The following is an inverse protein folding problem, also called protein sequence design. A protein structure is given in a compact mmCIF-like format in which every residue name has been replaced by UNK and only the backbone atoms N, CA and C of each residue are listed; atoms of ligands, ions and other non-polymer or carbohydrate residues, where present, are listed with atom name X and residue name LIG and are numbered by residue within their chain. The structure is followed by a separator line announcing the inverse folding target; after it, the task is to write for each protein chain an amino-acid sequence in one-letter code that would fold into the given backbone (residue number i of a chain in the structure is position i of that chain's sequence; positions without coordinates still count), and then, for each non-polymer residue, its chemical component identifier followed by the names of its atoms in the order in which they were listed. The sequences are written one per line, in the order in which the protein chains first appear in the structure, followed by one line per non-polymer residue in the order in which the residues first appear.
data_IF_267215230869
#
_entry.id   IF_267215230869
#
_cell.length_a   1.000
_cell.length_b   1.000
_cell.length_c   1.000
_cell.angle_alpha   90.00
_cell.angle_beta   90.00
_cell.angle_gamma   90.00
#
_symmetry.space_group_name_H-M   'P 1'
#
loop_
_entity.id
_entity.type
_entity.pdbx_description
1 polymer ?
#
# COMPACT_ATOMS: atom_id res chain seq x y z
N UNK A 1 31.17 -4.81 -19.38
CA UNK A 1 30.28 -3.77 -20.24
C UNK A 1 29.16 -4.66 -20.03
N UNK A 2 28.24 -3.24 -19.68
CA UNK A 2 26.48 -3.79 -18.95
C UNK A 2 26.10 -3.36 -20.15
N UNK A 3 24.94 -4.30 -20.39
CA UNK A 3 24.26 -4.53 -21.31
C UNK A 3 22.91 -3.05 -21.12
N UNK A 4 22.94 -3.02 -22.50
CA UNK A 4 22.00 -1.70 -22.43
C UNK A 4 20.80 -1.52 -21.90
N UNK A 5 20.42 -0.84 -20.94
CA UNK A 5 19.44 -1.08 -20.35
C UNK A 5 17.81 -1.62 -21.03
N UNK A 6 17.45 -2.39 -21.67
CA UNK A 6 15.90 -2.85 -21.94
C UNK A 6 15.10 -2.34 -21.59
N UNK A 7 14.18 -1.75 -22.18
CA UNK A 7 12.89 -1.06 -21.23
C UNK A 7 11.63 -2.00 -22.02
N UNK A 8 11.31 -3.06 -21.24
CA UNK A 8 10.09 -3.74 -21.49
C UNK A 8 8.62 -2.78 -21.14
N UNK A 9 8.78 -2.45 -22.18
CA UNK A 9 7.25 -1.34 -22.00
C UNK A 9 5.88 -2.38 -22.14
N UNK A 10 5.39 -3.32 -22.07
CA UNK A 10 4.66 -4.23 -22.70
C UNK A 10 4.70 -5.63 -21.39
N UNK A 11 4.09 -5.34 -20.34
CA UNK A 11 3.20 -6.53 -19.61
C UNK A 11 1.87 -6.20 -19.59
N UNK A 12 0.95 -7.96 -19.52
CA UNK A 12 0.05 -7.57 -19.39
C UNK A 12 -1.04 -6.84 -18.42
N UNK A 13 -2.26 -6.12 -19.04
CA UNK A 13 -2.88 -5.43 -17.74
C UNK A 13 -3.59 -6.65 -16.87
N UNK A 14 -3.96 -6.11 -15.82
CA UNK A 14 -3.84 -7.00 -14.55
C UNK A 14 -5.44 -5.95 -13.96
N UNK A 15 -6.60 -6.59 -14.43
CA UNK A 15 -7.59 -6.23 -14.28
C UNK A 15 -8.66 -6.40 -12.64
N UNK A 16 -8.55 -5.23 -12.32
CA UNK A 16 -9.15 -5.34 -10.86
C UNK A 16 -11.11 -4.36 -10.79
N UNK A 17 -11.44 -5.63 -9.91
CA UNK A 17 -12.90 -5.47 -9.23
C UNK A 17 -12.84 -4.14 -8.73
N UNK A 18 -12.00 -3.90 -7.52
CA UNK A 18 -11.82 -3.12 -6.82
C UNK A 18 -11.04 -2.42 -6.56
N UNK A 19 -10.10 -0.99 -6.31
CA UNK A 19 -8.61 -0.54 -6.16
C UNK A 19 -8.38 -1.59 -4.93
N UNK A 20 -8.95 -1.72 -3.71
CA UNK A 20 -8.50 -1.77 -2.86
C UNK A 20 -7.79 -3.68 -2.91
N UNK A 21 -7.57 -4.15 -3.87
CA UNK A 21 -7.55 -5.35 -4.32
C UNK A 21 -5.62 -5.31 -4.47
N UNK A 22 -5.49 -3.96 -5.09
CA UNK A 22 -4.05 -3.39 -5.44
C UNK A 22 -3.30 -3.06 -4.15
N UNK A 23 -4.10 -3.15 -3.17
CA UNK A 23 -3.16 -3.29 -1.72
C UNK A 23 -2.22 -4.04 -1.59
N UNK A 24 -1.41 -3.82 -1.19
CA UNK A 24 0.04 -5.15 -1.00
C UNK A 24 1.08 -5.90 -2.12
N UNK A 25 0.20 -5.49 -3.20
CA UNK A 25 0.64 -5.81 -4.74
C UNK A 25 2.04 -5.57 -5.32
N UNK A 26 2.92 -4.80 -4.22
CA UNK A 26 3.91 -4.11 -4.50
C UNK A 26 5.31 -4.51 -5.13
N UNK A 27 5.96 -4.30 -6.34
CA UNK A 27 6.92 -4.48 -6.93
C UNK A 27 8.41 -5.01 -5.81
N UNK A 28 9.05 -5.89 -6.16
CA UNK A 28 10.08 -5.54 -5.95
C UNK A 28 11.63 -5.58 -7.09
N UNK A 29 12.17 -4.35 -6.63
CA UNK A 29 13.40 -4.00 -7.12
C UNK A 29 14.50 -4.27 -6.80
N UNK A 30 15.35 -4.72 -7.74
CA UNK A 30 16.84 -4.97 -7.28
C UNK A 30 17.61 -3.72 -7.57
N UNK A 31 18.48 -3.68 -6.55
CA UNK A 31 18.98 -2.03 -6.13
C UNK A 31 20.84 -2.29 -6.69
N UNK A 32 21.20 -3.01 -7.86
CA UNK A 32 22.20 -3.15 -8.62
C UNK A 32 22.94 -1.74 -8.30
N UNK A 33 22.70 -0.48 -8.51
CA UNK A 33 23.56 0.33 -8.57
C UNK A 33 24.03 0.84 -6.78
N UNK A 34 22.51 0.36 -6.15
CA UNK A 34 23.49 0.31 -4.77
C UNK A 34 24.56 -0.53 -4.42
N UNK A 35 24.36 -1.51 -4.22
CA UNK A 35 24.98 -2.59 -4.43
C UNK A 35 26.29 -2.16 -4.80
N UNK A 36 27.09 -1.51 -6.36
CA UNK A 36 27.86 -1.12 -6.22
C UNK A 36 28.44 -0.43 -5.83
N UNK A 37 27.77 1.04 -5.07
CA UNK A 37 28.61 1.86 -4.77
C UNK A 37 28.95 1.36 -3.04
N UNK A 38 28.47 0.64 -2.56
CA UNK A 38 28.92 0.32 -1.29
C UNK A 38 29.46 -0.98 -1.65
N UNK A 39 29.87 -1.23 -2.66
CA UNK A 39 31.18 -2.76 -2.97
C UNK A 39 30.11 -3.88 -2.11
N UNK A 40 29.11 -3.96 -1.85
CA UNK A 40 28.33 -5.24 -1.68
C UNK A 40 28.14 -6.54 -2.23
N UNK A 41 28.45 -7.49 -1.78
CA UNK A 41 28.46 -8.51 -2.35
C UNK A 41 27.06 -9.41 -3.11
N UNK A 42 26.33 -9.02 -2.16
CA UNK A 42 24.95 -8.91 -2.66
C UNK A 42 24.12 -8.25 -3.14
N UNK A 43 23.31 -8.49 -4.39
CA UNK A 43 22.16 -7.09 -4.40
C UNK A 43 21.12 -6.92 -3.27
N UNK A 44 20.86 -5.69 -2.55
CA UNK A 44 19.51 -5.79 -1.83
C UNK A 44 18.10 -5.37 -2.82
N UNK A 45 17.15 -5.88 -2.41
CA UNK A 45 16.03 -6.13 -3.14
C UNK A 45 15.15 -4.64 -2.33
N UNK A 46 14.40 -3.63 -2.67
CA UNK A 46 13.53 -2.77 -2.45
C UNK A 46 12.71 -3.08 -2.11
N UNK A 47 11.46 -2.82 -1.65
CA UNK A 47 9.96 -3.06 -1.71
C UNK A 47 9.23 -2.12 -1.67
N UNK A 48 8.93 -1.63 -2.68
CA UNK A 48 7.88 -0.30 -3.44
C UNK A 48 6.54 0.06 -2.95
N UNK A 49 6.58 0.21 -1.35
CA UNK A 49 5.07 0.17 -0.78
C UNK A 49 4.99 1.46 -0.77
N UNK A 50 5.15 2.64 -1.70
CA UNK A 50 4.29 3.66 -2.12
C UNK A 50 3.39 3.54 -3.52
N UNK A 51 3.28 2.66 -4.04
CA UNK A 51 2.68 1.58 -5.19
C UNK A 51 1.48 1.19 -4.53
N UNK A 52 1.38 1.15 -3.11
CA UNK A 52 -0.44 1.04 -2.72
C UNK A 52 -1.09 2.68 -2.90
N UNK A 53 -2.52 2.08 -3.09
CA UNK A 53 -3.15 3.25 -3.61
C UNK A 53 -3.12 4.34 -3.01
N UNK A 54 -3.14 4.46 -1.27
CA UNK A 54 -3.16 5.53 -0.50
C UNK A 54 -1.55 6.15 -0.78
N UNK A 55 -1.07 4.99 -0.81
CA UNK A 55 0.54 5.83 -0.98
C UNK A 55 1.61 5.33 -0.11
N UNK A 56 1.35 4.11 0.82
CA UNK A 56 2.29 3.64 1.67
C UNK A 56 2.15 2.50 2.54
N UNK A 57 2.79 1.89 3.08
CA UNK A 57 2.95 0.83 3.92
C UNK A 57 1.44 0.38 4.54
N UNK A 58 1.39 1.47 5.00
CA UNK A 58 0.00 1.74 5.94
C UNK A 58 -1.43 1.64 5.33
N UNK A 59 -1.34 1.05 4.19
CA UNK A 59 -2.39 0.44 3.46
C UNK A 59 -2.74 -0.48 3.85
N UNK A 60 -2.04 -1.70 4.13
CA UNK A 60 -1.52 -2.83 4.83
C UNK A 60 -2.39 -3.30 6.28
N UNK A 61 -2.04 -2.45 7.30
CA UNK A 61 -2.62 -2.42 8.40
C UNK A 61 -3.70 -1.74 8.18
N UNK A 62 -3.91 -0.55 7.56
CA UNK A 62 -5.66 -0.35 7.99
C UNK A 62 -6.39 -0.91 7.25
N UNK A 63 -6.01 -1.76 5.67
CA UNK A 63 -6.95 -2.47 5.30
C UNK A 63 -7.45 -3.81 6.26
N UNK A 64 -6.30 -4.56 6.60
CA UNK A 64 -6.34 -5.75 7.88
C UNK A 64 -7.33 -5.06 9.33
N UNK A 65 -7.46 -3.87 10.09
CA UNK A 65 -7.86 -3.63 10.88
C UNK A 65 -9.53 -3.04 10.44
N UNK A 66 -10.04 -2.47 9.48
CA UNK A 66 -10.93 -2.55 8.50
C UNK A 66 -11.84 -3.37 8.40
N UNK A 67 -11.31 -5.17 7.93
CA UNK A 67 -11.77 -6.14 7.68
C UNK A 67 -12.21 -7.03 8.84
N UNK A 68 -11.13 -6.53 10.21
CA UNK A 68 -11.40 -7.36 11.55
C UNK A 68 -12.83 -6.17 11.90
N UNK A 69 -12.96 -5.21 11.89
CA UNK A 69 -13.96 -4.25 12.53
C UNK A 69 -15.01 -4.74 11.77
N UNK A 70 -15.40 -4.80 10.24
CA UNK A 70 -16.27 -5.33 9.49
C UNK A 70 -16.89 -6.53 9.83
N UNK A 71 -15.83 -7.70 10.21
CA UNK A 71 -16.16 -8.51 10.55
C UNK A 71 -16.98 -8.97 12.08
N UNK A 72 -16.57 -8.13 12.79
CA UNK A 72 -16.93 -8.21 14.60
C UNK A 72 -18.26 -7.32 14.23
N UNK A 73 -18.29 -6.21 13.65
CA UNK A 73 -19.60 -5.38 13.84
C UNK A 73 -21.13 -6.24 13.28
N UNK A 74 -21.94 -5.75 14.67
CA UNK A 74 -23.52 -6.18 14.04
C UNK A 74 -24.16 -4.99 13.83
N UNK A 75 -24.05 -4.11 13.56
CA UNK A 75 -24.51 -2.55 12.91
C UNK A 75 -23.48 -1.94 12.51
N UNK A 76 -23.10 -1.97 10.98
CA UNK A 76 -22.05 -1.68 9.72
C UNK A 76 -22.66 0.06 9.70
N UNK A 77 -23.82 0.03 9.88
CA UNK A 77 -24.80 1.55 9.36
C UNK A 77 -24.41 3.00 10.69
N UNK A 78 -23.81 1.97 11.72
CA UNK A 78 -23.82 2.68 13.13
C UNK A 78 -21.67 2.99 13.05
N UNK A 79 -21.17 2.43 12.56
CA UNK A 79 -20.00 2.41 12.45
C UNK A 79 -19.70 3.75 12.08
N UNK A 80 -18.76 4.09 13.36
CA UNK A 80 -17.68 5.25 12.69
C UNK A 80 -16.41 4.74 13.14
N UNK A 81 -15.31 5.57 12.68
CA UNK A 81 -13.44 4.94 13.27
C UNK A 81 -13.48 6.69 13.72
N UNK A 82 -12.47 5.91 14.92
CA UNK A 82 -11.91 7.83 14.95
C UNK A 82 -10.39 7.17 15.72
N UNK A 83 -9.32 8.00 14.55
CA UNK A 83 -8.17 7.58 14.41
C UNK A 83 -7.43 8.74 14.96
N UNK A 84 -6.24 8.38 15.95
CA UNK A 84 -5.32 9.44 16.02
C UNK A 84 -4.09 9.25 15.65
N UNK A 85 -3.88 10.19 14.16
CA UNK A 85 -2.68 10.10 13.65
C UNK A 85 -2.41 11.41 12.73
N UNK A 86 -1.00 11.65 12.94
CA UNK A 86 -0.45 13.05 11.99
C UNK A 86 -0.08 12.64 10.71
N UNK A 87 -0.15 11.19 10.01
CA UNK A 87 0.62 11.01 9.04
C UNK A 87 0.05 9.51 8.19
N UNK A 88 0.24 8.42 7.62
CA UNK A 88 0.24 7.84 6.56
C UNK A 88 -1.20 6.96 6.78
N UNK A 89 -0.82 6.54 8.36
CA UNK A 89 -2.02 5.96 8.61
C UNK A 89 -3.13 6.39 8.69
N UNK A 90 -3.60 7.70 9.41
CA UNK A 90 -4.29 8.74 8.75
C UNK A 90 -5.25 8.95 7.62
N UNK A 91 -4.20 8.69 6.32
CA UNK A 91 -4.04 9.18 5.42
C UNK A 91 -5.40 7.52 4.53
N UNK A 92 -4.61 6.74 5.27
CA UNK A 92 -5.18 5.30 4.47
C UNK A 92 -6.44 4.89 5.57
N UNK A 93 -6.73 5.03 6.45
CA UNK A 93 -7.91 5.26 6.94
C UNK A 93 -8.74 6.15 6.24
N UNK A 94 -8.54 7.36 5.85
CA UNK A 94 -9.47 8.30 5.85
C UNK A 94 -9.96 7.48 4.31
N UNK A 95 -9.16 7.17 3.28
CA UNK A 95 -8.97 6.52 1.83
C UNK A 95 -9.84 5.74 1.86
N UNK A 96 -9.41 4.54 2.98
CA UNK A 96 -10.71 3.07 3.08
C UNK A 96 -12.02 3.40 3.65
N UNK A 97 -12.06 4.06 4.37
CA UNK A 97 -13.10 4.84 5.13
C UNK A 97 -14.20 5.54 3.69
N UNK A 98 -13.72 6.23 2.66
CA UNK A 98 -14.38 6.34 1.73
C UNK A 98 -14.61 5.29 0.83
N UNK A 99 -13.83 4.67 0.83
CA UNK A 99 -13.95 3.14 -0.12
C UNK A 99 -14.87 2.42 0.54
N UNK A 100 -15.15 2.38 1.41
CA UNK A 100 -16.53 1.01 2.11
C UNK A 100 -17.19 1.70 2.54
N UNK A 101 -17.47 3.03 2.68
CA UNK A 101 -18.42 3.95 3.34
C UNK A 101 -18.78 4.04 4.40
N UNK A 102 -17.62 4.57 5.46
CA UNK A 102 -17.38 4.11 6.60
C UNK A 102 -17.19 5.51 6.85
N UNK A 103 -17.78 6.04 7.60
CA UNK A 103 -17.25 7.45 8.69
C UNK A 103 -15.94 7.10 8.95
N UNK A 104 -15.11 8.31 8.80
CA UNK A 104 -13.82 8.33 9.77
C UNK A 104 -13.25 9.98 10.32
N UNK A 105 -13.16 10.01 11.37
CA UNK A 105 -12.85 11.12 12.13
C UNK A 105 -11.03 10.91 12.35
N UNK A 106 -10.42 12.06 11.62
CA UNK A 106 -8.51 11.78 11.76
C UNK A 106 -8.61 13.14 12.95
N UNK A 107 -8.15 12.52 14.08
CA UNK A 107 -7.34 13.07 15.28
C UNK A 107 -6.16 13.63 15.09
N UNK A 108 -5.73 14.88 14.46
CA UNK A 108 -4.22 15.48 14.46
C UNK A 108 -3.50 16.07 15.59
#
# INVERSE_FOLDING_TARGET
MLASPQIQLTQPAVIYDSITQTIGRTPLIKMHRLARLLNWQTVPMGKVEFFNPAGSIKDRSALAMFEALLQHTQNIEKLEIIEASSGNNGVACAWLGAMLDVPVTIVI
#
